data_IF_878333600899
#
_entry.id   IF_878333600899
#
_cell.length_a   1.000
_cell.length_b   1.000
_cell.length_c   1.000
_cell.angle_alpha   90.00
_cell.angle_beta   90.00
_cell.angle_gamma   90.00
#
_symmetry.space_group_name_H-M   'P 1'
#
loop_
_entity.id
_entity.type
_entity.pdbx_description
1 polymer ?
#
# COMPACT_ATOMS: atom_id res chain seq x y z
N UNK A 1 -8.75 -15.26 -2.04
CA UNK A 1 -8.02 -14.58 -1.28
C UNK A 1 -7.30 -14.83 -0.28
N UNK A 2 -7.80 -15.57 0.94
CA UNK A 2 -6.99 -15.76 2.33
C UNK A 2 -6.21 -16.74 1.67
N UNK A 3 -6.16 -17.88 1.06
CA UNK A 3 -5.30 -18.56 0.60
C UNK A 3 -3.99 -17.90 0.18
N UNK A 4 -3.99 -16.83 0.08
CA UNK A 4 -3.10 -15.68 -1.03
C UNK A 4 -2.27 -14.67 0.15
N UNK A 5 -2.75 -14.79 1.45
CA UNK A 5 -2.49 -14.26 2.10
C UNK A 5 -2.84 -12.80 2.43
N UNK A 6 -4.21 -12.35 1.70
CA UNK A 6 -4.91 -11.65 2.71
C UNK A 6 -6.20 -12.30 3.52
N UNK A 7 -5.39 -11.57 4.60
CA UNK A 7 -5.51 -12.33 6.20
C UNK A 7 -6.11 -11.11 7.17
N UNK A 8 -6.55 -9.81 6.67
CA UNK A 8 -6.63 -8.53 7.58
C UNK A 8 -8.17 -8.59 7.11
N UNK A 9 -9.11 -7.99 7.98
CA UNK A 9 -10.17 -6.95 7.78
C UNK A 9 -10.34 -6.40 8.62
N UNK A 10 -10.30 -4.53 8.11
CA UNK A 10 -9.60 -3.77 8.70
C UNK A 10 -10.82 -2.53 9.19
N UNK A 11 -11.45 -2.16 9.49
CA UNK A 11 -12.15 -1.31 10.09
C UNK A 11 -11.93 -0.01 10.62
N UNK A 12 -11.98 1.20 8.77
CA UNK A 12 -11.57 2.13 8.96
C UNK A 12 -12.47 3.18 10.26
N UNK A 13 -12.59 4.59 9.72
CA UNK A 13 -13.05 6.36 10.90
C UNK A 13 -14.70 5.20 10.75
N UNK A 14 -15.07 5.80 11.94
CA UNK A 14 -17.06 5.90 12.00
C UNK A 14 -17.52 4.34 12.42
N UNK A 15 -16.74 3.67 13.30
CA UNK A 15 -16.71 2.55 14.03
C UNK A 15 -16.97 3.02 15.62
N UNK A 16 -16.69 4.06 16.09
CA UNK A 16 -16.02 4.28 17.29
C UNK A 16 -18.18 5.17 17.77
N UNK A 17 -18.31 4.96 18.97
CA UNK A 17 -19.51 6.05 19.23
C UNK A 17 -19.37 7.24 19.58
N UNK A 18 -20.13 7.94 18.99
CA UNK A 18 -20.25 9.71 19.03
C UNK A 18 -19.03 10.26 20.23
N UNK A 19 -19.65 9.69 21.60
CA UNK A 19 -18.67 9.90 22.78
C UNK A 19 -18.50 8.87 23.12
N UNK A 20 -17.06 9.10 24.38
CA UNK A 20 -16.36 7.76 25.08
C UNK A 20 -17.68 7.73 26.29
N UNK A 21 -17.68 6.54 26.70
CA UNK A 21 -18.52 5.63 28.10
C UNK A 21 -17.64 6.30 29.19
N UNK A 22 -18.58 6.96 30.10
CA UNK A 22 -18.37 7.80 31.20
C UNK A 22 -18.72 6.94 31.95
N UNK A 23 -19.72 5.72 31.90
CA UNK A 23 -20.72 5.41 32.91
C UNK A 23 -20.17 4.87 34.41
N UNK A 24 -18.73 4.57 34.20
CA UNK A 24 -18.02 3.78 34.98
C UNK A 24 -16.41 4.88 35.82
N UNK A 25 -16.93 6.01 35.32
CA UNK A 25 -15.87 7.10 35.67
C UNK A 25 -14.55 7.39 34.52
N UNK A 26 -14.76 5.92 33.99
CA UNK A 26 -13.00 5.70 33.40
C UNK A 26 -13.00 6.72 31.56
N UNK A 27 -13.63 7.11 31.05
CA UNK A 27 -14.01 8.02 29.15
C UNK A 27 -12.98 6.75 28.57
N UNK A 28 -14.10 5.78 28.70
CA UNK A 28 -13.50 4.14 27.69
C UNK A 28 -14.03 4.98 26.35
N UNK A 29 -13.03 4.46 25.31
CA UNK A 29 -13.99 4.88 24.02
C UNK A 29 -14.65 3.12 23.61
N UNK A 30 -15.23 3.47 22.72
CA UNK A 30 -16.52 2.39 22.36
C UNK A 30 -17.16 2.23 21.34
N UNK A 31 -17.76 1.07 20.54
CA UNK A 31 -18.31 1.26 19.73
C UNK A 31 -19.55 1.63 18.92
N UNK A 32 -20.09 2.28 18.27
CA UNK A 32 -21.77 2.32 17.65
C UNK A 32 -22.21 1.22 17.88
N UNK A 33 -22.97 1.29 18.91
CA UNK A 33 -24.04 0.21 19.27
C UNK A 33 -25.42 0.07 18.19
N UNK A 34 -25.55 1.10 17.34
CA UNK A 34 -26.30 0.67 15.75
C UNK A 34 -25.91 0.03 15.23
N UNK A 35 -24.83 0.32 15.01
CA UNK A 35 -23.91 -0.28 13.48
C UNK A 35 -23.05 -1.33 13.47
N UNK A 36 -22.61 -1.93 15.04
CA UNK A 36 -22.15 -3.15 15.49
C UNK A 36 -22.61 -3.27 16.73
N UNK A 37 -24.18 -4.17 16.97
CA UNK A 37 -25.07 -3.98 17.93
C UNK A 37 -24.65 -5.42 18.71
N UNK A 38 -23.16 -6.44 17.98
CA UNK A 38 -22.82 -7.60 18.69
C UNK A 38 -21.56 -7.17 19.76
N UNK A 39 -21.10 -5.85 18.93
CA UNK A 39 -19.77 -5.32 19.43
C UNK A 39 -18.42 -5.68 18.66
N UNK A 40 -16.97 -5.28 19.11
CA UNK A 40 -15.64 -4.87 18.82
C UNK A 40 -15.11 -6.62 18.96
N UNK A 41 -15.53 -7.11 20.55
CA UNK A 41 -14.91 -8.46 20.80
C UNK A 41 -15.16 -9.53 20.58
N UNK A 42 -16.93 -9.36 20.04
CA UNK A 42 -17.44 -10.55 19.10
C UNK A 42 -17.19 -10.81 17.61
N UNK A 43 -16.57 -9.38 16.71
CA UNK A 43 -16.30 -9.26 15.78
C UNK A 43 -14.77 -9.89 14.97
N UNK A 44 -13.85 -9.59 16.05
CA UNK A 44 -12.81 -9.95 16.39
C UNK A 44 -12.99 -11.44 16.86
N UNK A 45 -13.13 -12.05 17.43
CA UNK A 45 -13.70 -12.99 17.92
C UNK A 45 -14.32 -14.31 16.25
N UNK A 46 -15.03 -13.67 16.01
CA UNK A 46 -15.97 -13.95 14.67
C UNK A 46 -14.70 -14.54 13.46
N UNK A 47 -13.96 -13.39 13.21
CA UNK A 47 -13.10 -13.28 12.16
C UNK A 47 -11.64 -14.24 12.83
N UNK A 48 -11.48 -14.04 13.73
CA UNK A 48 -10.22 -15.27 14.47
C UNK A 48 -11.01 -16.40 14.34
N UNK A 49 -12.19 -16.62 14.22
CA UNK A 49 -11.97 -18.21 13.86
C UNK A 49 -12.79 -18.87 12.35
N UNK A 50 -12.63 -17.43 11.77
CA UNK A 50 -12.45 -17.61 9.90
C UNK A 50 -10.55 -17.65 9.80
N UNK A 51 -9.88 -17.72 10.46
CA UNK A 51 -8.57 -17.21 10.71
C UNK A 51 -7.95 -15.92 10.12
N UNK A 52 -8.47 -14.86 9.93
CA UNK A 52 -8.52 -13.75 9.68
C UNK A 52 -8.16 -12.76 11.24
N UNK A 53 -7.42 -12.08 11.04
CA UNK A 53 -7.11 -10.57 11.68
C UNK A 53 -7.92 -9.58 11.85
N UNK A 54 -8.17 -9.16 12.82
CA UNK A 54 -8.86 -7.89 13.04
C UNK A 54 -8.09 -6.41 13.20
N UNK A 55 -8.74 -5.75 11.96
CA UNK A 55 -8.15 -3.56 12.41
C UNK A 55 -8.82 -3.18 12.79
N UNK A 56 -8.27 -2.13 13.74
CA UNK A 56 -9.33 -0.55 14.32
C UNK A 56 -8.54 0.65 13.73
N UNK A 57 -9.18 1.74 13.26
CA UNK A 57 -8.83 2.58 13.36
C UNK A 57 -8.93 3.62 14.19
N UNK A 58 -8.24 4.75 14.30
CA UNK A 58 -8.06 5.85 15.51
C UNK A 58 -7.60 6.97 14.96
N UNK A 59 -7.59 8.29 15.90
CA UNK A 59 -6.32 9.35 15.59
C UNK A 59 -5.51 9.98 16.67
N UNK A 60 -4.21 10.05 16.71
CA UNK A 60 -3.74 10.70 17.23
C UNK A 60 -4.07 12.18 18.29
N UNK A 61 -5.38 12.82 17.53
CA UNK A 61 -5.83 13.56 18.18
C UNK A 61 -6.78 13.07 18.94
N UNK A 62 -7.69 14.35 19.31
CA UNK A 62 -8.99 13.96 20.24
C UNK A 62 -10.26 13.94 19.93
N UNK A 63 -10.25 13.91 18.32
CA UNK A 63 -11.10 13.40 17.41
C UNK A 63 -10.88 12.91 16.21
N UNK A 64 -11.64 11.99 15.68
CA UNK A 64 -11.14 11.01 14.49
C UNK A 64 -11.79 12.03 13.30
N UNK A 65 -11.31 11.83 12.42
CA UNK A 65 -11.38 12.50 10.76
C UNK A 65 -12.58 12.84 10.66
N UNK A 66 -13.78 11.92 10.73
CA UNK A 66 -15.03 12.50 10.95
C UNK A 66 -15.55 12.57 12.42
N UNK A 67 -15.27 13.02 13.30
CA UNK A 67 -15.14 13.87 14.13
C UNK A 67 -15.94 12.71 15.78
N UNK A 68 -16.06 11.78 15.46
CA UNK A 68 -15.77 10.37 16.92
C UNK A 68 -14.43 10.81 17.42
N UNK A 69 -14.48 10.47 18.49
CA UNK A 69 -13.66 10.32 19.64
C UNK A 69 -12.04 10.10 19.02
N UNK A 70 -11.32 10.57 19.13
CA UNK A 70 -9.78 10.09 19.04
C UNK A 70 -8.88 9.64 20.44
N UNK A 71 -7.85 9.27 20.07
CA UNK A 71 -6.84 8.80 21.30
C UNK A 71 -6.44 9.82 22.39
N UNK A 72 -6.03 10.91 21.67
CA UNK A 72 -5.87 11.99 22.31
C UNK A 72 -5.70 12.13 23.89
N UNK A 73 -4.79 11.68 24.88
CA UNK A 73 -4.92 11.55 26.20
C UNK A 73 -5.35 10.48 26.76
N UNK A 74 -5.54 9.08 26.12
CA UNK A 74 -6.28 8.24 26.33
C UNK A 74 -5.25 6.96 25.33
N UNK A 75 -4.26 7.23 25.17
CA UNK A 75 -3.20 6.35 24.77
C UNK A 75 -3.42 5.09 25.27
N UNK A 76 -2.82 5.08 26.06
CA UNK A 76 -2.26 3.57 27.16
C UNK A 76 -3.88 3.03 26.92
N UNK A 77 -5.06 3.77 27.75
CA UNK A 77 -6.54 3.03 28.20
C UNK A 77 -6.70 2.87 26.48
N UNK A 78 -6.79 3.43 25.51
CA UNK A 78 -7.46 2.81 24.47
C UNK A 78 -6.40 1.55 24.22
N UNK A 79 -5.17 1.54 24.37
CA UNK A 79 -4.56 0.66 23.73
C UNK A 79 -4.57 -0.99 24.19
N UNK A 80 -5.15 -0.70 25.60
CA UNK A 80 -5.55 -1.87 26.34
C UNK A 80 -6.84 -2.41 26.23
N UNK A 81 -8.06 -1.55 25.36
CA UNK A 81 -8.89 -1.55 25.44
C UNK A 81 -9.16 -2.41 23.84
N UNK A 82 -8.16 -1.68 23.00
CA UNK A 82 -8.39 -2.89 21.92
C UNK A 82 -7.49 -4.12 22.04
N UNK A 83 -6.54 -4.60 22.86
CA UNK A 83 -6.06 -5.50 23.12
C UNK A 83 -6.97 -6.14 23.72
N UNK A 84 -8.07 -5.62 24.57
CA UNK A 84 -9.08 -6.59 25.26
C UNK A 84 -10.17 -6.89 24.21
N UNK A 85 -10.16 -6.05 23.23
CA UNK A 85 -11.16 -6.99 22.09
C UNK A 85 -10.63 -7.83 21.24
N UNK A 86 -9.29 -8.17 21.88
CA UNK A 86 -8.77 -8.99 20.30
C UNK A 86 -7.93 -8.44 19.01
N UNK A 87 -8.14 -6.96 19.06
CA UNK A 87 -7.99 -6.18 17.67
C UNK A 87 -6.12 -6.40 17.58
N UNK A 88 -5.93 -6.78 16.25
CA UNK A 88 -4.35 -7.41 15.50
C UNK A 88 -4.28 -6.43 14.55
N UNK A 89 -4.60 -5.28 14.16
CA UNK A 89 -4.36 -4.12 13.63
C UNK A 89 -4.53 -2.71 13.88
N UNK A 90 -3.92 -1.55 14.31
CA UNK A 90 -4.67 -0.13 14.65
C UNK A 90 -3.80 0.36 13.52
N UNK A 91 -4.61 1.41 12.65
CA UNK A 91 -4.74 2.39 11.93
C UNK A 91 -4.49 3.54 12.74
N UNK A 92 -3.78 4.30 13.40
CA UNK A 92 -3.50 5.99 14.09
C UNK A 92 -2.95 7.19 12.83
N UNK A 93 -4.49 7.74 12.57
CA UNK A 93 -4.76 8.99 11.92
C UNK A 93 -3.61 10.14 12.68
N UNK A 94 -3.94 11.09 11.93
CA UNK A 94 -3.32 12.58 11.93
C UNK A 94 -4.40 13.96 11.74
N UNK A 95 -6.02 13.57 12.85
CA UNK A 95 -7.09 14.51 12.98
C UNK A 95 -7.61 14.70 14.01
N UNK A 96 -8.46 16.19 14.19
CA UNK A 96 -8.90 16.76 15.57
C UNK A 96 -7.87 18.25 15.51
N UNK A 97 -7.69 18.32 17.20
CA UNK A 97 -6.99 19.38 17.46
C UNK A 97 -5.49 19.08 17.03
N UNK A 98 -5.00 17.92 17.29
CA UNK A 98 -3.29 17.90 16.99
C UNK A 98 -2.80 18.18 15.57
N UNK A 99 -3.94 18.65 14.53
CA UNK A 99 -3.58 19.19 13.05
C UNK A 99 -3.17 20.70 13.39
N UNK A 100 -3.42 21.30 14.62
CA UNK A 100 -2.64 22.95 14.53
C UNK A 100 -1.64 22.75 15.76
N UNK A 101 -1.37 21.61 16.51
CA UNK A 101 0.22 20.98 17.63
C UNK A 101 0.74 20.65 16.57
N UNK A 102 1.66 20.94 15.37
CA UNK A 102 2.80 20.07 14.89
C UNK A 102 4.09 19.54 15.67
N UNK A 103 4.54 20.23 17.22
CA UNK A 103 5.34 20.06 17.94
C UNK A 103 5.14 18.28 19.05
N UNK A 104 3.92 18.48 18.70
CA UNK A 104 3.33 16.52 19.81
C UNK A 104 3.57 15.96 18.60
N UNK A 105 3.62 15.87 17.41
CA UNK A 105 3.45 14.30 16.09
C UNK A 105 3.99 13.62 16.38
N UNK A 106 5.46 14.05 16.11
CA UNK A 106 6.17 13.09 16.71
C UNK A 106 5.91 12.31 18.24
N UNK A 107 6.17 12.83 19.30
CA UNK A 107 5.66 12.44 20.25
C UNK A 107 4.36 11.11 20.38
N UNK A 108 3.10 12.11 19.50
CA UNK A 108 1.71 11.39 19.49
C UNK A 108 2.11 10.03 19.19
N UNK A 109 2.74 9.72 18.25
CA UNK A 109 3.07 8.48 17.53
C UNK A 109 4.09 7.64 18.39
N UNK A 110 4.95 7.82 18.81
CA UNK A 110 5.77 7.16 19.94
C UNK A 110 5.11 7.02 20.76
N UNK A 111 4.60 8.02 21.49
CA UNK A 111 3.75 7.46 22.84
C UNK A 111 2.53 6.30 22.46
N UNK A 112 1.95 6.55 21.60
CA UNK A 112 0.85 5.01 21.36
C UNK A 112 1.61 4.39 20.30
N UNK A 113 2.35 3.98 19.67
CA UNK A 113 3.55 2.93 19.39
C UNK A 113 3.78 2.01 21.07
N UNK A 114 4.17 3.18 21.61
CA UNK A 114 4.33 2.91 23.57
C UNK A 114 3.74 2.13 24.14
N UNK A 115 2.11 2.19 24.12
CA UNK A 115 1.19 2.19 24.26
C UNK A 115 1.20 1.02 23.94
N UNK A 116 1.00 0.49 22.49
CA UNK A 116 0.60 -0.68 22.30
C UNK A 116 1.01 -1.83 22.46
N UNK A 117 2.87 -1.75 22.64
CA UNK A 117 3.50 -2.44 23.01
C UNK A 117 3.91 -2.67 24.39
N UNK A 118 3.17 -2.21 24.99
CA UNK A 118 2.97 -2.07 26.83
C UNK A 118 2.19 -3.08 26.76
N UNK A 119 0.93 -3.65 26.11
CA UNK A 119 -0.19 -4.85 25.89
C UNK A 119 0.72 -6.18 26.07
N UNK A 120 0.04 -7.22 26.77
CA UNK A 120 0.01 -8.27 26.26
C UNK A 120 -0.13 -8.87 25.12
N UNK A 121 -0.90 -7.57 24.34
CA UNK A 121 -1.00 -8.29 22.67
C UNK A 121 -0.18 -7.74 21.98
N UNK A 122 -0.03 -8.49 20.81
CA UNK A 122 1.09 -8.10 19.87
C UNK A 122 -0.27 -7.22 18.77
N UNK A 123 -0.39 -6.15 18.51
CA UNK A 123 -0.95 -5.06 17.44
C UNK A 123 0.00 -4.53 16.16
N UNK A 124 -0.17 -5.19 14.64
CA UNK A 124 0.47 -4.28 13.76
C UNK A 124 -0.02 -2.75 14.02
N UNK A 125 1.16 -1.92 14.12
CA UNK A 125 0.40 -0.26 13.78
C UNK A 125 1.41 0.50 12.24
N UNK A 126 -0.06 1.04 12.46
CA UNK A 126 0.15 1.49 10.86
C UNK A 126 -0.24 3.18 11.10
N UNK A 127 0.85 4.02 10.62
CA UNK A 127 0.33 5.32 10.78
C UNK A 127 0.09 6.55 9.47
N UNK A 128 -0.79 7.14 9.19
CA UNK A 128 -1.20 8.19 8.44
C UNK A 128 0.12 9.18 8.46
N UNK A 129 0.55 9.97 9.20
CA UNK A 129 1.53 11.39 9.14
C UNK A 129 2.98 10.81 9.88
N UNK A 130 3.12 9.53 10.50
CA UNK A 130 4.21 9.14 11.14
C UNK A 130 5.49 9.75 10.68
N UNK A 131 5.58 9.44 9.32
CA UNK A 131 7.02 9.52 8.24
C UNK A 131 7.01 11.06 8.80
N UNK A 132 6.05 12.02 8.00
CA UNK A 132 6.08 13.49 8.39
C UNK A 132 6.65 14.01 9.37
N UNK A 133 6.87 13.50 10.27
CA UNK A 133 7.19 13.74 12.19
C UNK A 133 8.64 13.70 12.29
N UNK A 134 8.39 11.85 12.02
CA UNK A 134 9.54 11.43 12.30
C UNK A 134 10.79 11.03 11.88
N UNK A 135 10.70 10.84 10.27
CA UNK A 135 11.58 10.66 8.73
C UNK A 135 11.63 8.79 8.66
N UNK A 136 13.05 9.02 8.92
CA UNK A 136 13.70 7.21 8.79
C UNK A 136 13.07 6.90 10.49
N UNK A 137 13.25 7.77 11.73
CA UNK A 137 12.87 7.07 12.65
C UNK A 137 11.57 6.21 12.72
N UNK A 138 10.94 6.47 12.13
CA UNK A 138 9.08 5.85 11.58
C UNK A 138 9.58 4.14 11.74
N UNK A 139 10.81 3.57 10.85
CA UNK A 139 10.50 2.65 11.20
C UNK A 139 10.85 1.81 12.21
N UNK A 140 11.32 2.52 13.15
CA UNK A 140 11.20 1.82 14.70
C UNK A 140 10.51 2.40 15.34
N UNK A 141 9.13 2.70 14.81
CA UNK A 141 7.72 3.26 15.63
C UNK A 141 6.68 2.47 14.94
N UNK A 142 6.56 2.66 13.72
CA UNK A 142 5.43 1.66 13.62
C UNK A 142 5.81 0.48 12.48
N UNK A 143 4.70 -0.76 12.35
CA UNK A 143 4.89 -1.52 10.97
C UNK A 143 4.73 -1.15 9.84
N UNK A 144 3.84 -0.52 9.28
CA UNK A 144 3.54 0.22 8.17
C UNK A 144 3.36 1.98 8.19
N UNK A 145 3.56 2.57 7.14
CA UNK A 145 3.20 4.12 7.52
C UNK A 145 3.22 4.69 5.91
N UNK A 146 2.40 5.75 5.70
CA UNK A 146 2.03 6.56 4.96
C UNK A 146 2.82 7.30 4.86
N UNK A 147 3.16 7.64 3.75
CA UNK A 147 4.09 9.04 3.32
C UNK A 147 4.07 9.46 2.54
N UNK A 148 2.34 10.23 1.46
CA UNK A 148 1.80 10.64 0.80
C UNK A 148 0.36 11.09 1.35
N UNK A 149 -0.31 11.60 0.25
CA UNK A 149 -1.63 12.09 0.62
C UNK A 149 -2.86 11.03 0.35
N UNK A 150 -4.00 11.29 1.14
CA UNK A 150 -4.88 10.00 0.77
C UNK A 150 -5.04 9.87 -0.79
N UNK A 151 -4.98 8.55 -1.03
CA UNK A 151 -5.45 7.77 -2.57
C UNK A 151 -6.89 7.80 -2.35
N UNK A 152 -6.98 7.84 -3.76
CA UNK A 152 -8.62 7.93 -4.09
C UNK A 152 -8.62 7.28 -5.17
N UNK A 153 -10.10 6.40 -5.68
CA UNK A 153 -9.71 5.46 -7.14
C UNK A 153 -10.01 6.43 -8.17
N UNK A 154 -8.52 6.74 -8.54
CA UNK A 154 -8.33 7.90 -10.11
C UNK A 154 -7.36 7.51 -10.87
N UNK A 155 -6.69 8.14 -11.49
CA UNK A 155 -5.33 7.88 -12.07
C UNK A 155 -4.61 8.87 -11.65
N UNK A 156 -5.08 10.29 -11.60
CA UNK A 156 -4.32 11.35 -11.16
C UNK A 156 -4.13 11.03 -9.57
N UNK A 157 -4.50 10.11 -8.58
CA UNK A 157 -4.10 9.74 -7.39
C UNK A 157 -3.27 9.11 -7.60
N UNK A 158 -2.93 7.77 -8.21
CA UNK A 158 -2.26 6.85 -8.23
C UNK A 158 -0.62 7.39 -8.93
N UNK A 159 -1.00 8.16 -9.72
CA UNK A 159 0.58 9.04 -10.29
C UNK A 159 1.05 9.95 -9.24
N UNK A 160 0.24 10.56 -8.32
CA UNK A 160 0.87 11.23 -6.99
C UNK A 160 1.37 9.91 -6.17
N UNK A 161 0.59 9.30 -5.78
CA UNK A 161 1.70 8.34 -5.24
C UNK A 161 2.57 7.86 -5.46
N UNK A 162 2.85 7.55 -7.33
CA UNK A 162 4.12 7.51 -7.63
C UNK A 162 5.29 8.29 -7.66
N UNK A 163 5.22 9.65 -7.60
CA UNK A 163 5.66 10.60 -7.54
C UNK A 163 6.28 10.65 -6.16
N UNK A 164 5.28 10.64 -4.97
CA UNK A 164 5.71 10.47 -3.47
C UNK A 164 7.04 9.90 -2.95
N UNK A 165 6.38 8.35 -3.62
CA UNK A 165 7.58 7.53 -3.65
C UNK A 165 8.76 7.65 -4.58
N UNK A 166 8.91 8.46 -5.62
CA UNK A 166 10.54 9.05 -5.94
C UNK A 166 10.91 9.89 -5.00
N UNK A 167 9.99 10.72 -4.81
CA UNK A 167 10.57 12.07 -3.93
C UNK A 167 11.29 11.29 -2.31
N UNK A 168 10.16 9.78 -1.96
CA UNK A 168 10.75 9.36 -0.83
C UNK A 168 11.98 8.60 -1.04
N UNK A 169 12.22 7.84 -1.94
CA UNK A 169 13.50 7.10 -2.39
C UNK A 169 14.58 8.59 -2.53
N UNK A 170 14.19 9.88 -3.04
CA UNK A 170 15.73 10.71 -2.78
C UNK A 170 15.87 10.93 -1.94
N UNK A 171 14.50 11.04 -0.76
CA UNK A 171 14.90 11.78 0.29
C UNK A 171 15.73 10.67 1.33
N UNK A 172 15.43 9.41 1.75
CA UNK A 172 15.17 8.02 2.62
C UNK A 172 16.61 7.37 1.84
N UNK A 173 16.62 7.15 0.59
CA UNK A 173 17.39 5.91 -0.86
C UNK A 173 16.34 5.13 -0.93
N UNK A 174 16.89 5.18 -1.92
CA UNK A 174 16.37 3.64 -2.53
C UNK A 174 15.68 2.34 -1.96
N UNK A 175 14.58 1.53 -1.77
CA UNK A 175 13.75 0.69 -1.09
C UNK A 175 13.85 0.73 0.44
N UNK A 176 13.21 1.99 1.37
CA UNK A 176 13.00 2.39 2.23
C UNK A 176 11.33 1.60 2.42
N UNK A 177 11.76 0.94 3.64
CA UNK A 177 10.88 -0.20 4.12
C UNK A 177 11.56 -1.76 3.97
N UNK A 178 10.99 -1.90 5.11
CA UNK A 178 11.91 -3.51 5.16
C UNK A 178 10.95 -4.49 5.98
N UNK A 179 11.70 -5.54 6.79
CA UNK A 179 10.46 -6.83 7.01
C UNK A 179 9.99 -6.02 8.44
N UNK A 180 8.88 -6.22 8.94
CA UNK A 180 8.46 -5.54 9.67
C UNK A 180 8.22 -3.77 10.01
N UNK A 181 8.41 -2.93 8.77
CA UNK A 181 7.88 -2.14 8.76
C UNK A 181 7.99 -0.99 7.00
N UNK A 182 6.80 -1.16 6.64
CA UNK A 182 6.44 -0.70 5.23
C UNK A 182 6.11 0.73 4.90
N UNK A 183 6.98 1.34 3.56
CA UNK A 183 6.01 2.34 3.45
C UNK A 183 4.56 1.83 2.83
N UNK A 184 3.78 2.51 3.18
CA UNK A 184 2.07 2.44 2.50
C UNK A 184 1.72 3.34 1.89
N UNK A 185 1.69 3.08 0.49
CA UNK A 185 0.69 4.03 -0.76
C UNK A 185 -0.67 4.05 0.02
N UNK A 186 -1.21 4.07 0.79
CA UNK A 186 -2.36 3.75 1.09
C UNK A 186 -3.23 2.49 1.09
N UNK A 187 -4.49 2.83 0.30
CA UNK A 187 -5.49 1.57 0.15
C UNK A 187 -5.46 1.62 -1.43
N UNK A 188 -5.19 0.17 -1.43
CA UNK A 188 -5.98 -0.04 -2.88
C UNK A 188 -6.82 -0.06 -3.33
N UNK A 189 -7.85 0.59 -4.23
CA UNK A 189 -8.90 0.53 -4.50
C UNK A 189 -9.06 0.07 -6.05
N UNK A 190 -10.32 -0.86 -6.17
CA UNK A 190 -10.40 -1.11 -6.85
C UNK A 190 -11.78 -1.04 -7.41
N UNK A 191 -12.44 -1.22 -8.80
CA UNK A 191 -13.70 -1.17 -9.50
C UNK A 191 -14.64 0.12 -9.39
N UNK A 192 -14.09 0.81 -8.64
CA UNK A 192 -15.01 2.05 -8.41
C UNK A 192 -16.36 2.04 -7.48
N UNK A 193 -16.13 1.37 -6.40
CA UNK A 193 -17.10 0.74 -5.17
C UNK A 193 -16.54 1.20 -3.48
N UNK A 194 -17.44 1.68 -2.82
CA UNK A 194 -17.07 1.50 -1.81
C UNK A 194 -16.78 3.06 -1.42
N UNK A 195 -16.82 3.89 -1.84
CA UNK A 195 -16.55 5.32 -1.95
C UNK A 195 -17.60 6.00 -1.81
N UNK A 196 -18.13 7.06 -0.39
CA UNK A 196 -19.24 7.98 -0.32
C UNK A 196 -19.52 8.84 -1.65
N UNK A 197 -18.56 8.90 -2.53
CA UNK A 197 -18.76 10.17 -3.38
C UNK A 197 -18.10 9.39 -4.35
N UNK A 198 -18.90 9.93 -5.61
CA UNK A 198 -18.29 9.80 -7.01
C UNK A 198 -17.12 10.73 -7.54
N UNK A 199 -17.16 11.59 -6.81
CA UNK A 199 -16.30 12.67 -6.50
C UNK A 199 -14.65 12.04 -6.45
N UNK A 200 -14.97 11.54 -5.12
CA UNK A 200 -13.69 10.44 -4.56
C UNK A 200 -13.02 9.24 -5.05
N UNK A 201 -14.35 8.79 -5.88
CA UNK A 201 -14.29 7.23 -6.21
C UNK A 201 -14.88 7.25 -7.85
N UNK A 202 -14.18 7.84 -8.93
CA UNK A 202 -14.72 7.81 -9.81
C UNK A 202 -15.23 6.50 -10.67
N UNK A 203 -13.92 6.09 -10.45
CA UNK A 203 -13.26 4.74 -11.22
C UNK A 203 -11.92 4.89 -11.53
N UNK A 204 -11.34 4.02 -12.08
CA UNK A 204 -10.30 4.05 -13.10
C UNK A 204 -10.54 2.84 -14.38
N UNK A 205 -9.87 3.11 -15.70
CA UNK A 205 -9.78 1.57 -16.31
C UNK A 205 -9.28 0.76 -15.52
N UNK A 206 -9.33 -0.62 -16.63
CA UNK A 206 -9.08 -2.13 -16.35
C UNK A 206 -7.17 -1.87 -16.20
N UNK A 207 -7.07 -0.57 -17.40
CA UNK A 207 -5.02 -0.76 -17.56
C UNK A 207 -4.52 0.38 -16.57
N UNK A 208 -5.55 1.12 -15.98
CA UNK A 208 -4.79 1.78 -14.91
C UNK A 208 -5.19 0.89 -13.89
N UNK A 209 -5.60 0.33 -13.25
CA UNK A 209 -5.63 -0.59 -11.87
C UNK A 209 -5.07 -1.72 -11.96
N UNK A 210 -4.89 -2.15 -13.61
CA UNK A 210 -3.02 -2.49 -13.40
C UNK A 210 -2.34 -2.14 -12.99
N UNK A 211 -1.81 -0.80 -13.53
CA UNK A 211 -0.75 0.19 -13.11
C UNK A 211 -0.58 0.35 -11.73
N UNK A 212 -1.90 0.35 -11.31
CA UNK A 212 -2.08 0.67 -9.40
C UNK A 212 -1.34 -0.50 -9.03
N UNK A 213 -2.02 -1.85 -9.04
CA UNK A 213 -1.86 -3.00 -8.54
C UNK A 213 -0.41 -3.19 -8.93
N UNK A 214 0.45 -2.84 -9.96
CA UNK A 214 1.81 -3.23 -10.12
C UNK A 214 2.58 -2.48 -9.56
N UNK A 215 1.83 -1.05 -8.91
CA UNK A 215 2.79 0.30 -8.40
C UNK A 215 2.62 -0.42 -6.74
N UNK A 216 1.36 -1.08 -5.94
CA UNK A 216 1.56 -1.49 -4.99
C UNK A 216 2.56 -2.84 -4.92
N UNK A 217 2.53 -3.68 -5.70
CA UNK A 217 3.16 -4.97 -5.90
C UNK A 217 4.86 -4.71 -5.60
N UNK A 218 5.20 -3.79 -6.58
CA UNK A 218 6.48 -3.76 -6.55
C UNK A 218 7.03 -3.01 -6.08
N UNK A 219 6.88 -2.19 -5.03
CA UNK A 219 7.32 -1.34 -3.85
C UNK A 219 6.94 -2.03 -2.65
N UNK A 220 6.24 -2.73 -2.59
CA UNK A 220 5.91 -3.83 -2.07
C UNK A 220 4.89 -3.20 -0.55
N UNK A 221 3.93 -1.98 -0.73
CA UNK A 221 3.05 -1.48 -0.18
C UNK A 221 2.01 -2.62 0.56
N UNK A 222 1.53 -2.38 1.82
CA UNK A 222 1.27 -3.55 1.78
C UNK A 222 -0.56 -3.49 0.99
N UNK A 223 -1.13 -4.57 0.41
CA UNK A 223 -1.96 -4.78 -0.21
C UNK A 223 -3.41 -4.37 0.73
N UNK A 224 -3.93 -3.12 0.94
CA UNK A 224 -5.07 -2.62 1.45
C UNK A 224 -5.93 -2.61 0.56
N UNK A 225 -6.67 -3.84 0.31
CA UNK A 225 -7.66 -3.99 -0.78
C UNK A 225 -9.12 -3.29 -0.32
N UNK A 226 -9.35 -2.13 -0.71
CA UNK A 226 -10.81 -0.73 -1.07
C UNK A 226 -11.09 -1.43 -2.09
N UNK A 227 -12.10 -2.40 -1.88
CA UNK A 227 -13.44 -3.11 -2.70
C UNK A 227 -14.38 -3.78 -1.77
N UNK A 228 -15.51 -3.82 -2.93
CA UNK A 228 -16.99 -4.56 -2.92
C UNK A 228 -16.37 -5.99 -3.06
N UNK A 229 -16.30 -6.88 -2.74
CA UNK A 229 -15.71 -8.17 -2.52
C UNK A 229 -16.89 -9.43 -2.93
N UNK A 230 -18.14 -9.02 -2.83
CA UNK A 230 -19.42 -9.38 -2.36
C UNK A 230 -20.33 -10.27 -3.75
N UNK A 231 -20.28 -11.01 -3.90
CA UNK A 231 -21.04 -11.65 -5.19
C UNK A 231 -20.53 -11.14 -6.24
N UNK A 232 -21.21 -10.81 -7.48
CA UNK A 232 -20.95 -9.81 -8.62
C UNK A 232 -20.68 -8.46 -8.30
N UNK A 233 -20.28 -8.00 -7.45
CA UNK A 233 -19.45 -6.60 -7.15
C UNK A 233 -18.18 -6.98 -7.20
N UNK A 234 -17.41 -8.09 -7.52
CA UNK A 234 -15.77 -8.53 -7.37
C UNK A 234 -16.10 -9.14 -8.88
N UNK A 235 -15.57 -8.46 -9.93
CA UNK A 235 -16.06 -8.65 -11.42
C UNK A 235 -15.04 -9.38 -11.95
N UNK A 236 -14.83 -10.63 -12.85
CA UNK A 236 -14.07 -11.37 -13.56
C UNK A 236 -12.80 -10.95 -13.37
N UNK A 237 -12.93 -9.21 -13.89
CA UNK A 237 -11.22 -8.04 -13.95
C UNK A 237 -10.74 -8.27 -12.79
N UNK A 238 -11.42 -8.23 -11.45
CA UNK A 238 -10.99 -7.40 -10.80
C UNK A 238 -10.39 -9.23 -9.41
N UNK A 239 -11.42 -10.19 -10.02
CA UNK A 239 -10.43 -11.26 -9.72
C UNK A 239 -9.06 -11.63 -10.15
N UNK A 240 -8.99 -11.57 -11.45
CA UNK A 240 -7.63 -11.55 -11.96
C UNK A 240 -6.63 -10.99 -11.96
N UNK A 241 -6.80 -10.05 -10.88
CA UNK A 241 -5.87 -8.83 -10.42
C UNK A 241 -5.68 -10.15 -8.95
N UNK A 242 -6.63 -9.89 -8.28
CA UNK A 242 -6.42 -10.12 -6.93
C UNK A 242 -6.22 -11.23 -6.58
N UNK A 243 -6.24 -12.38 -7.82
CA UNK A 243 -6.30 -13.60 -7.41
C UNK A 243 -4.86 -14.53 -8.41
N UNK A 244 -4.05 -13.35 -8.89
CA UNK A 244 -3.00 -13.27 -9.45
C UNK A 244 -1.85 -13.79 -8.32
N UNK A 245 -1.45 -15.02 -8.17
CA UNK A 245 -0.37 -15.97 -8.02
C UNK A 245 0.73 -15.42 -7.78
N UNK A 246 0.91 -15.01 -8.82
CA UNK A 246 3.06 -15.27 -9.17
C UNK A 246 3.01 -13.62 -9.07
N UNK A 247 1.88 -12.68 -9.06
CA UNK A 247 1.94 -11.04 -8.66
C UNK A 247 2.00 -10.96 -6.99
N UNK A 248 1.60 -11.97 -5.98
CA UNK A 248 0.86 -11.46 -4.64
C UNK A 248 2.33 -12.67 -3.92
N UNK A 249 3.44 -13.53 -5.46
CA UNK A 249 4.00 -13.90 -4.26
C UNK A 249 5.05 -13.09 -4.70
N UNK A 250 5.42 -12.68 -5.76
CA UNK A 250 6.63 -11.53 -5.65
C UNK A 250 6.24 -10.47 -4.89
N UNK A 251 5.19 -9.77 -4.42
CA UNK A 251 5.00 -9.03 -3.39
C UNK A 251 5.26 -9.40 -1.72
N UNK A 252 5.03 -10.78 -2.23
CA UNK A 252 5.18 -11.00 -0.43
C UNK A 252 6.18 -11.62 -0.23
N UNK A 253 7.43 -11.36 -1.34
CA UNK A 253 8.92 -12.09 -1.28
C UNK A 253 9.76 -11.00 -0.39
N UNK A 254 10.24 -11.20 0.72
CA UNK A 254 10.78 -10.19 1.74
C UNK A 254 12.00 -10.34 1.56
N UNK A 255 12.69 -11.11 0.80
CA UNK A 255 13.99 -11.36 0.99
C UNK A 255 14.99 -10.31 0.32
N UNK A 256 14.53 -9.33 -0.03
CA UNK A 256 14.99 -7.77 -0.98
C UNK A 256 14.24 -6.43 -0.68
N UNK A 257 14.94 -5.35 -0.85
CA UNK A 257 14.21 -4.10 -0.19
C UNK A 257 12.72 -4.42 -1.41
N UNK A 258 12.06 -3.09 -1.15
CA UNK A 258 11.11 -2.89 -1.84
C UNK A 258 11.73 -1.98 -3.27
N UNK A 259 10.98 -2.37 -4.35
CA UNK A 259 11.19 -1.49 -5.38
C UNK A 259 10.96 -0.03 -5.33
N UNK A 260 11.23 0.51 -6.96
CA UNK A 260 11.23 2.00 -6.54
C UNK A 260 11.52 2.26 -8.32
N UNK A 261 11.44 3.53 -8.61
CA UNK A 261 11.93 3.78 -9.83
C UNK A 261 13.53 3.72 -10.50
N UNK A 262 13.44 3.08 -11.50
CA UNK A 262 15.13 3.11 -11.57
C UNK A 262 15.35 3.08 -13.24
N UNK A 263 14.51 4.26 -13.76
CA UNK A 263 15.29 4.42 -15.09
C UNK A 263 13.49 5.35 -15.84
N UNK A 264 13.72 5.90 -17.18
CA UNK A 264 12.63 5.88 -17.97
C UNK A 264 13.45 5.26 -19.82
N UNK A 265 12.54 4.85 -20.65
CA UNK A 265 12.14 5.26 -21.78
C UNK A 265 12.29 6.40 -22.69
N UNK A 266 13.73 6.37 -23.01
CA UNK A 266 14.15 8.01 -23.99
C UNK A 266 13.05 8.12 -25.49
N UNK A 267 12.53 7.20 -26.13
CA UNK A 267 11.66 7.02 -27.31
C UNK A 267 10.46 7.62 -26.72
N UNK A 268 9.37 7.06 -25.64
CA UNK A 268 8.38 6.95 -24.96
C UNK A 268 8.25 8.17 -24.62
N UNK A 269 10.06 8.95 -24.10
CA UNK A 269 9.39 10.44 -23.19
C UNK A 269 10.06 11.28 -23.80
N UNK A 270 9.05 11.66 -24.77
CA UNK A 270 8.66 13.06 -25.68
C UNK A 270 9.72 13.74 -25.34
N UNK A 271 10.13 14.98 -25.88
CA UNK A 271 10.91 16.12 -25.07
C UNK A 271 10.60 16.27 -24.11
N UNK A 272 11.70 16.73 -23.11
CA UNK A 272 11.84 17.51 -22.09
C UNK A 272 10.75 18.43 -21.75
N UNK A 273 9.62 18.07 -20.97
CA UNK A 273 8.78 19.24 -20.94
C UNK A 273 7.16 19.42 -21.36
N UNK A 274 7.12 17.89 -21.83
CA UNK A 274 5.77 17.52 -22.38
C UNK A 274 5.30 16.62 -21.27
N UNK A 275 3.78 16.38 -20.39
CA UNK A 275 3.20 15.50 -19.29
C UNK A 275 2.21 14.69 -19.78
N UNK A 276 2.52 14.74 -21.88
CA UNK A 276 1.51 14.13 -22.38
C UNK A 276 2.52 12.69 -22.56
N UNK A 277 3.37 12.25 -22.43
CA UNK A 277 4.14 11.22 -23.10
C UNK A 277 5.71 10.55 -21.92
N UNK A 278 5.05 10.20 -20.83
CA UNK A 278 6.16 9.71 -19.71
C UNK A 278 6.00 8.03 -19.71
N UNK A 279 7.37 7.37 -20.15
CA UNK A 279 6.96 5.80 -19.75
C UNK A 279 8.46 5.91 -18.86
N UNK A 280 7.57 5.09 -17.42
CA UNK A 280 8.97 5.15 -16.45
C UNK A 280 9.30 3.58 -16.57
N UNK A 281 9.86 3.38 -15.78
CA UNK A 281 10.44 1.83 -15.30
C UNK A 281 11.04 1.93 -13.83
N UNK A 282 10.06 0.59 -13.44
CA UNK A 282 10.00 0.60 -12.09
C UNK A 282 10.82 -0.81 -12.02
N UNK A 283 11.19 -1.03 -10.79
CA UNK A 283 12.44 -2.65 -10.69
C UNK A 283 12.69 -2.98 -8.92
N UNK A 284 12.73 -4.44 -9.05
CA UNK A 284 13.22 -4.77 -7.67
C UNK A 284 13.91 -6.14 -7.91
N UNK A 285 14.20 -6.34 -7.15
CA UNK A 285 15.60 -7.73 -7.10
C UNK A 285 14.00 -8.82 -6.41
N UNK A 286 13.96 -9.32 -7.74
CA UNK A 286 12.48 -10.77 -7.33
C UNK A 286 13.87 -12.28 -7.04
N UNK A 287 14.82 -11.99 -6.33
CA UNK A 287 15.75 -13.36 -5.26
C UNK A 287 17.16 -12.99 -4.70
N UNK A 288 17.08 -13.05 -3.76
CA UNK A 288 18.15 -12.85 -3.13
C UNK A 288 20.09 -12.71 -3.70
N UNK A 289 20.18 -13.65 -4.23
CA UNK A 289 20.97 -13.37 -5.57
C UNK A 289 21.34 -12.41 -6.15
N UNK A 290 19.97 -11.76 -6.75
CA UNK A 290 19.80 -10.75 -7.58
C UNK A 290 19.85 -11.07 -9.23
N UNK A 291 19.43 -12.63 -9.32
CA UNK A 291 19.43 -12.81 -11.07
C UNK A 291 18.18 -12.91 -11.40
N UNK A 292 16.99 -12.58 -10.38
CA UNK A 292 15.59 -12.19 -10.77
C UNK A 292 15.04 -11.00 -10.65
N UNK A 293 14.75 -10.20 -11.44
CA UNK A 293 13.94 -8.98 -10.80
C UNK A 293 12.57 -9.19 -11.37
N UNK A 294 11.56 -8.51 -10.88
CA UNK A 294 10.65 -8.05 -10.98
C UNK A 294 10.29 -6.22 -12.21
N UNK A 295 9.77 -6.33 -13.07
CA UNK A 295 10.27 -4.93 -13.45
C UNK A 295 8.72 -4.33 -14.13
N UNK A 296 7.91 -3.53 -13.94
CA UNK A 296 7.29 -2.32 -14.06
C UNK A 296 7.55 -1.29 -15.60
N UNK A 297 7.19 -1.58 -16.35
CA UNK A 297 7.23 -0.43 -17.66
C UNK A 297 5.96 -0.35 -17.83
N UNK A 298 5.56 1.46 -17.16
CA UNK A 298 4.42 2.09 -17.11
C UNK A 298 4.53 3.23 -17.75
N UNK A 299 3.50 3.46 -18.35
CA UNK A 299 2.80 4.35 -19.71
C UNK A 299 1.99 5.55 -18.86
N UNK A 300 2.10 6.28 -19.02
CA UNK A 300 1.70 7.35 -17.84
C UNK A 300 1.27 8.41 -18.96
N UNK A 301 1.33 8.00 -20.37
CA UNK A 301 1.08 9.44 -21.74
C UNK A 301 -0.37 8.88 -22.09
N UNK A 302 -1.56 9.89 -22.75
CA UNK A 302 -2.60 9.66 -23.22
C UNK A 302 -2.57 8.31 -24.74
N UNK A 303 -1.60 7.65 -24.92
CA UNK A 303 -1.58 6.63 -26.24
C UNK A 303 -1.12 5.48 -25.52
N UNK A 304 -1.19 4.53 -26.53
CA UNK A 304 -0.10 3.39 -26.30
C UNK A 304 1.13 3.36 -26.77
N UNK A 305 1.96 2.58 -26.15
CA UNK A 305 4.15 2.91 -26.57
C UNK A 305 4.56 1.46 -26.66
N UNK A 306 5.29 1.29 -27.54
CA UNK A 306 5.94 0.55 -27.35
C UNK A 306 7.42 0.68 -26.14
N UNK A 307 7.79 -0.08 -25.14
CA UNK A 307 8.21 0.47 -24.29
C UNK A 307 9.89 -0.42 -23.93
N UNK A 308 10.71 0.16 -24.19
CA UNK A 308 11.99 -0.71 -24.30
C UNK A 308 12.91 -0.71 -22.85
N UNK A 309 12.95 -1.89 -21.82
CA UNK A 309 13.29 -2.03 -20.83
C UNK A 309 15.09 -2.31 -21.40
N UNK A 310 15.99 -1.83 -21.16
CA UNK A 310 17.28 -1.78 -20.93
C UNK A 310 17.91 -2.43 -19.46
N UNK A 311 18.27 -3.73 -19.57
CA UNK A 311 19.43 -3.98 -18.46
C UNK A 311 20.59 -3.10 -17.74
N UNK A 312 20.72 -2.22 -18.73
CA UNK A 312 21.56 -1.36 -17.87
C UNK A 312 21.16 -0.51 -16.73
N UNK A 313 19.66 -0.72 -16.84
CA UNK A 313 19.25 0.68 -15.68
C UNK A 313 19.11 -0.10 -14.69
N UNK A 314 19.64 -1.92 -14.54
CA UNK A 314 19.50 -2.50 -13.43
C UNK A 314 21.01 -1.83 -12.79
N UNK A 315 21.07 -1.18 -11.36
CA UNK A 315 22.17 -1.26 -10.79
C UNK A 315 22.85 -2.44 -10.18
N UNK A 316 23.23 -3.91 -11.22
CA UNK A 316 23.75 -4.51 -10.35
C UNK A 316 24.88 -5.09 -11.27
N UNK A 317 25.67 -5.45 -10.93
CA UNK A 317 27.18 -5.86 -11.82
C UNK A 317 26.94 -7.19 -12.73
N UNK A 318 25.93 -7.89 -11.89
CA UNK A 318 25.15 -9.50 -12.79
C UNK A 318 24.45 -8.87 -14.12
N UNK A 319 24.16 -7.84 -13.83
CA UNK A 319 23.49 -7.39 -15.22
C UNK A 319 24.03 -6.59 -16.45
N UNK A 320 25.19 -6.50 -16.86
CA UNK A 320 25.53 -6.02 -18.18
C UNK A 320 24.41 -5.81 -19.40
N UNK A 321 25.33 -4.53 -20.22
CA UNK A 321 24.84 -4.38 -21.40
C UNK A 321 24.59 -6.08 -22.64
N UNK A 322 25.67 -6.95 -22.23
CA UNK A 322 25.81 -8.75 -22.94
C UNK A 322 25.06 -9.31 -22.06
N UNK A 323 24.23 -9.27 -20.68
CA UNK A 323 23.77 -10.20 -20.29
C UNK A 323 22.17 -10.75 -20.96
N UNK A 324 22.39 -12.16 -21.22
CA UNK A 324 21.51 -13.37 -21.14
C UNK A 324 20.48 -13.40 -20.47
N UNK A 325 19.03 -13.39 -20.77
CA UNK A 325 18.06 -13.29 -19.53
C UNK A 325 16.69 -13.76 -20.18
N UNK A 326 16.01 -14.56 -19.72
CA UNK A 326 14.55 -14.61 -19.94
C UNK A 326 13.00 -13.90 -19.18
N UNK A 327 12.46 -13.85 -20.32
CA UNK A 327 11.44 -12.64 -19.55
C UNK A 327 9.85 -13.57 -19.62
N UNK A 328 9.15 -13.18 -18.38
CA UNK A 328 8.20 -13.66 -18.31
C UNK A 328 6.63 -12.37 -18.22
N UNK A 329 5.91 -12.33 -18.96
CA UNK A 329 4.87 -11.85 -18.87
C UNK A 329 4.10 -12.36 -17.67
N UNK A 330 3.74 -11.51 -16.23
CA UNK A 330 3.38 -11.48 -14.95
C UNK A 330 1.96 -11.11 -15.12
N UNK A 331 1.28 -10.57 -15.97
CA UNK A 331 0.04 -10.48 -16.39
C UNK A 331 -1.05 -11.75 -16.95
N UNK A 332 0.18 -12.14 -17.93
CA UNK A 332 -0.68 -13.28 -18.97
C UNK A 332 -0.30 -14.74 -18.14
N UNK A 333 0.85 -14.41 -17.25
CA UNK A 333 1.67 -16.01 -16.29
C UNK A 333 2.05 -16.83 -17.61
N UNK A 334 2.73 -16.21 -18.47
CA UNK A 334 3.12 -16.48 -19.92
C UNK A 334 4.87 -15.99 -20.16
N UNK A 335 6.06 -17.08 -20.38
CA UNK A 335 7.10 -16.72 -20.95
C UNK A 335 7.11 -16.22 -22.26
N UNK A 336 7.51 -14.80 -22.25
CA UNK A 336 7.79 -14.06 -23.14
C UNK A 336 9.00 -14.81 -24.33
N UNK A 337 8.38 -15.40 -25.63
CA UNK A 337 9.51 -15.81 -26.28
C UNK A 337 11.19 -15.70 -26.46
N UNK A 338 12.20 -16.77 -26.34
CA UNK A 338 13.28 -16.62 -26.65
C UNK A 338 13.97 -16.23 -25.74
N UNK A 339 15.31 -15.80 -25.64
CA UNK A 339 16.54 -15.12 -25.19
C UNK A 339 16.27 -14.04 -25.27
N UNK A 340 16.79 -12.98 -24.46
CA UNK A 340 17.14 -11.53 -24.69
C UNK A 340 18.19 -11.21 -24.33
N UNK A 341 18.80 -10.52 -25.17
CA UNK A 341 20.26 -9.87 -24.70
C UNK A 341 19.93 -8.22 -24.65
N UNK A 342 20.68 -7.68 -23.83
CA UNK A 342 20.91 -6.04 -23.57
C UNK A 342 19.61 -5.79 -22.82
N UNK A 343 18.61 -5.96 -23.97
CA UNK A 343 17.10 -5.21 -23.89
C UNK A 343 16.12 -5.73 -24.55
N UNK A 344 14.84 -5.40 -24.24
CA UNK A 344 13.58 -6.38 -24.70
C UNK A 344 12.44 -5.35 -24.51
N UNK A 345 11.52 -5.00 -25.30
CA UNK A 345 11.05 -4.58 -26.17
C UNK A 345 9.27 -5.10 -25.70
N UNK A 346 8.46 -4.36 -25.14
CA UNK A 346 7.33 -4.86 -24.53
C UNK A 346 6.34 -3.65 -25.21
N UNK A 347 5.47 -4.54 -26.53
CA UNK A 347 4.55 -3.77 -27.24
C UNK A 347 3.85 -3.31 -26.70
N UNK A 348 2.95 -2.10 -27.16
CA UNK A 348 1.75 -1.55 -27.15
C UNK A 348 1.02 -1.47 -25.98
N UNK A 349 1.82 -1.43 -24.89
CA UNK A 349 1.54 -0.97 -23.60
C UNK A 349 0.50 -0.13 -23.65
N UNK A 350 -1.02 -0.14 -23.47
CA UNK A 350 -2.26 0.60 -23.07
C UNK A 350 -2.40 2.29 -22.57
N UNK A 351 -2.61 3.07 -23.17
CA UNK A 351 -2.33 4.66 -22.05
C UNK A 351 -2.64 4.29 -20.75
N UNK A 352 -2.13 4.64 -20.20
CA UNK A 352 -1.90 4.66 -18.38
C UNK A 352 -1.63 3.07 -17.93
N UNK A 353 -1.21 2.25 -18.80
CA UNK A 353 -1.37 0.57 -18.79
C UNK A 353 0.40 0.42 -18.21
N UNK A 354 0.24 -1.09 -17.72
CA UNK A 354 1.99 -0.85 -17.31
C UNK A 354 1.74 -2.65 -17.74
N UNK A 355 3.02 -2.96 -18.46
CA UNK A 355 3.56 -4.14 -18.41
C UNK A 355 4.49 -4.85 -17.34
N UNK A 356 4.08 -5.53 -16.61
CA UNK A 356 4.67 -6.41 -15.48
C UNK A 356 5.37 -7.25 -15.83
N UNK A 357 6.75 -7.77 -15.84
CA UNK A 357 7.24 -8.86 -16.32
C UNK A 357 8.43 -8.90 -15.19
N UNK A 358 9.21 -10.36 -15.19
CA UNK A 358 10.29 -10.64 -14.37
C UNK A 358 11.30 -11.19 -15.53
N UNK A 359 12.36 -10.74 -15.02
CA UNK A 359 13.70 -10.86 -16.31
C UNK A 359 14.65 -11.60 -15.20
N UNK A 360 14.91 -12.62 -15.94
CA UNK A 360 16.19 -14.41 -15.01
C UNK A 360 17.30 -13.95 -16.15
N UNK A 361 18.08 -13.94 -15.56
CA UNK A 361 19.59 -14.16 -16.20
C UNK A 361 19.67 -15.71 -16.42
N UNK A 362 20.04 -15.91 -17.42
CA UNK A 362 19.79 -17.70 -18.33
C UNK A 362 21.49 -17.70 -18.14
#
# INVERSE_FOLDING_TARGET
MHALGFTYVLLDDCWVNATRDNATGSDTITWDRTRFPSGMPHLASTLHKMNLSFGLYTSAGDTTCHGGPGSRGHYEQDAQTFASWGVDYVKLDWCGDIKKELALGAAAHVNFSRALRATARPMHLETVAGYFFLGPLIETVANSWRFCVDHADKWTSTTEQLLCRVDLALTLGAGTGHPGSWASMDYLHLGGAGCATAAHCPGQSEDEYRSSFAAWALTQSPLLVDTDIRGDALTPFMRELLLNNEIIELHQFTGTKPGGYIGRDSVCSGSAGSEEEACSIWGRKASVDGRVWMVALMNSGGKPHDIVFNVSALTSPLWTAVASFSVRDVWKREDVPGVHAGSVTMKGIPSHGAALITVALV
#
